data_IF_925111750807
#
_entry.id   IF_925111750807
#
_cell.length_a   1.000
_cell.length_b   1.000
_cell.length_c   1.000
_cell.angle_alpha   90.00
_cell.angle_beta   90.00
_cell.angle_gamma   90.00
#
_symmetry.space_group_name_H-M   'P 1'
#
loop_
_entity.id
_entity.type
_entity.pdbx_description
1 polymer ?
#
# COMPACT_ATOMS: atom_id res chain seq x y z
N UNK A 1 20.05 60.23 24.09
CA UNK A 1 19.01 59.30 23.49
C UNK A 1 19.06 58.23 24.21
N UNK A 2 18.07 57.88 24.01
CA UNK A 2 17.27 56.33 24.77
C UNK A 2 18.05 55.16 23.50
N UNK A 3 18.77 54.44 23.87
CA UNK A 3 19.02 53.12 23.75
C UNK A 3 17.83 51.97 23.87
N UNK A 4 17.46 51.59 22.16
CA UNK A 4 16.73 50.41 22.17
C UNK A 4 17.30 49.05 22.40
N UNK A 5 16.99 48.99 23.30
CA UNK A 5 16.95 47.20 23.69
C UNK A 5 16.26 46.22 22.77
N UNK A 6 16.83 45.79 21.59
CA UNK A 6 16.30 44.62 20.98
C UNK A 6 16.10 43.18 21.70
N UNK A 7 14.89 42.97 21.70
CA UNK A 7 14.40 42.09 22.32
C UNK A 7 14.82 40.74 21.09
N UNK A 8 15.08 39.50 21.34
CA UNK A 8 15.21 38.21 20.62
C UNK A 8 14.09 37.98 19.61
N UNK A 9 14.13 37.80 18.58
CA UNK A 9 12.88 37.47 17.78
C UNK A 9 12.61 35.97 18.66
N UNK A 10 11.50 35.36 18.85
CA UNK A 10 11.56 34.06 19.15
C UNK A 10 11.13 33.51 18.12
N UNK A 11 12.17 33.04 17.57
CA UNK A 11 12.13 31.81 16.22
C UNK A 11 11.36 30.42 16.68
N UNK A 12 9.89 30.55 16.07
CA UNK A 12 9.13 29.42 16.27
C UNK A 12 9.17 28.64 16.09
N UNK A 13 9.71 27.18 16.72
CA UNK A 13 10.27 26.33 16.83
C UNK A 13 9.99 25.74 15.00
N UNK A 14 11.07 25.21 14.20
CA UNK A 14 10.82 24.80 13.12
C UNK A 14 10.37 22.91 13.51
N UNK A 15 9.25 22.82 12.92
CA UNK A 15 8.62 21.64 13.31
C UNK A 15 9.58 21.15 12.43
N UNK A 16 10.25 20.53 13.30
CA UNK A 16 11.53 18.95 12.32
C UNK A 16 10.36 18.07 12.81
N UNK A 17 9.54 17.83 12.32
CA UNK A 17 8.69 16.70 12.20
C UNK A 17 9.44 15.94 10.85
N UNK A 18 10.67 15.28 10.80
CA UNK A 18 11.04 14.40 10.41
C UNK A 18 10.10 12.47 10.49
N UNK A 19 9.88 12.45 9.15
CA UNK A 19 9.01 11.64 9.02
C UNK A 19 9.58 10.08 10.07
N UNK A 20 8.62 9.87 10.63
CA UNK A 20 9.22 8.32 11.37
C UNK A 20 9.63 7.54 10.75
N UNK A 21 10.46 6.42 10.96
CA UNK A 21 10.81 5.56 10.56
C UNK A 21 10.10 4.21 9.73
N UNK A 22 10.11 4.04 8.80
CA UNK A 22 8.93 3.00 8.31
C UNK A 22 8.98 1.67 9.00
N UNK A 23 8.41 1.14 9.46
CA UNK A 23 7.76 -0.38 10.17
C UNK A 23 6.94 -0.82 9.79
N UNK A 24 6.76 -1.91 8.93
CA UNK A 24 5.12 -2.26 8.05
C UNK A 24 4.18 -2.45 8.92
N UNK A 25 4.24 -2.77 10.72
CA UNK A 25 3.31 -3.12 11.44
C UNK A 25 3.49 -2.27 12.96
N UNK A 26 4.10 -1.42 12.89
CA UNK A 26 4.42 -0.65 13.84
C UNK A 26 4.78 1.35 13.41
N UNK A 27 3.49 1.86 13.95
CA UNK A 27 4.17 3.61 14.10
C UNK A 27 5.01 4.17 15.31
N UNK A 28 5.84 4.52 15.09
CA UNK A 28 6.62 4.74 16.76
C UNK A 28 5.67 5.96 17.14
N UNK A 29 5.55 7.26 16.23
CA UNK A 29 4.68 7.81 16.68
C UNK A 29 2.86 8.00 16.98
N UNK A 30 2.04 7.90 17.64
CA UNK A 30 0.89 7.59 17.66
C UNK A 30 -0.05 8.81 17.04
N UNK A 31 0.70 9.87 16.89
CA UNK A 31 -0.28 10.79 16.46
C UNK A 31 -0.09 10.91 14.66
N UNK A 32 1.09 9.94 14.12
CA UNK A 32 1.43 9.85 12.82
C UNK A 32 0.54 8.92 12.26
N UNK A 33 -0.30 9.37 10.59
CA UNK A 33 -1.45 8.89 9.97
C UNK A 33 -0.67 8.50 8.93
N UNK A 34 -0.37 6.91 8.46
CA UNK A 34 0.31 6.66 7.17
C UNK A 34 -0.56 6.83 6.04
N UNK A 35 -0.44 7.52 5.03
CA UNK A 35 -0.91 7.84 3.70
C UNK A 35 -0.50 7.08 2.78
N UNK A 36 -2.16 6.51 2.35
CA UNK A 36 -2.13 5.14 1.58
C UNK A 36 -2.58 5.36 0.27
N UNK A 37 -2.06 6.49 -1.16
CA UNK A 37 -2.82 6.56 -2.05
C UNK A 37 -2.99 5.75 -2.67
N UNK A 38 -3.92 5.42 -3.33
CA UNK A 38 -4.97 4.54 -4.75
C UNK A 38 -5.36 5.17 -6.10
N UNK A 39 -4.39 6.04 -6.16
CA UNK A 39 -4.30 7.04 -7.44
C UNK A 39 -4.43 6.40 -8.47
N UNK A 40 -3.59 5.68 -8.67
CA UNK A 40 -2.72 4.86 -10.02
C UNK A 40 -3.52 3.80 -9.78
N UNK A 41 -4.45 3.13 -8.74
CA UNK A 41 -5.25 2.15 -9.05
C UNK A 41 -6.47 1.86 -9.29
N UNK A 42 -7.24 2.45 -7.67
CA UNK A 42 -8.63 2.80 -7.53
C UNK A 42 -8.96 3.57 -8.87
N UNK A 43 -8.40 4.85 -8.27
CA UNK A 43 -8.64 6.17 -9.24
C UNK A 43 -8.91 5.57 -10.80
N UNK A 44 -7.77 4.77 -11.55
CA UNK A 44 -7.81 4.60 -12.17
C UNK A 44 -8.66 3.60 -12.76
N UNK A 45 -9.59 3.06 -12.03
CA UNK A 45 -10.82 1.82 -12.41
C UNK A 45 -12.27 2.93 -12.69
N UNK A 46 -11.89 4.46 -12.73
CA UNK A 46 -13.08 5.38 -13.10
C UNK A 46 -12.98 4.99 -14.54
N UNK A 47 -14.25 5.25 -15.00
CA UNK A 47 -14.61 5.14 -16.08
C UNK A 47 -13.81 6.73 -17.18
N UNK A 48 -12.67 6.53 -18.02
CA UNK A 48 -12.20 7.79 -18.42
C UNK A 48 -11.29 7.88 -18.03
N UNK A 49 -10.92 7.18 -17.17
CA UNK A 49 -9.32 7.40 -16.00
C UNK A 49 -7.97 6.63 -16.66
N UNK A 50 -8.33 6.02 -17.42
CA UNK A 50 -7.13 5.22 -18.10
C UNK A 50 -5.85 5.43 -18.12
N UNK A 51 -4.65 5.04 -17.61
CA UNK A 51 -3.29 6.07 -17.76
C UNK A 51 -2.42 5.09 -18.39
N UNK A 52 -1.83 5.63 -19.69
CA UNK A 52 -0.29 4.76 -19.68
C UNK A 52 0.87 4.74 -18.36
N UNK A 53 1.58 3.74 -18.83
CA UNK A 53 2.88 3.59 -17.96
C UNK A 53 3.51 4.63 -17.83
N UNK A 54 3.30 5.75 -18.44
CA UNK A 54 4.19 7.00 -18.75
C UNK A 54 3.68 7.96 -17.89
N UNK A 55 2.13 7.99 -17.79
CA UNK A 55 1.15 9.19 -17.14
C UNK A 55 1.49 8.39 -15.37
N UNK A 56 1.35 7.17 -15.58
CA UNK A 56 1.13 6.33 -14.14
C UNK A 56 2.72 6.69 -13.17
N UNK A 57 4.02 6.78 -14.21
CA UNK A 57 5.22 7.20 -13.72
C UNK A 57 5.08 8.90 -13.10
N UNK A 58 4.24 9.47 -14.13
CA UNK A 58 4.40 11.20 -13.78
C UNK A 58 3.83 11.65 -13.02
N UNK A 59 2.58 10.87 -12.55
CA UNK A 59 1.61 11.08 -11.52
C UNK A 59 2.17 10.35 -10.26
N UNK A 60 3.00 9.42 -10.13
CA UNK A 60 3.48 8.47 -8.89
C UNK A 60 4.99 9.55 -8.42
N UNK A 61 5.48 9.99 -9.66
CA UNK A 61 6.37 11.35 -8.72
C UNK A 61 6.11 12.45 -8.37
N UNK A 62 4.75 12.53 -8.61
CA UNK A 62 4.00 13.90 -7.82
C UNK A 62 3.33 13.34 -6.51
N UNK A 63 2.85 11.74 -6.51
CA UNK A 63 2.54 12.04 -5.28
C UNK A 63 3.85 11.19 -4.47
N UNK A 64 5.14 11.31 -4.90
CA UNK A 64 6.12 11.29 -3.88
C UNK A 64 7.03 12.94 -3.33
N UNK A 65 6.61 13.85 -4.53
CA UNK A 65 6.25 15.35 -3.64
C UNK A 65 5.17 16.04 -2.66
N UNK A 66 3.94 15.22 -2.92
CA UNK A 66 3.28 15.40 -2.22
C UNK A 66 3.31 14.81 -0.58
N UNK A 67 4.18 13.39 -0.70
CA UNK A 67 4.72 13.16 0.42
C UNK A 67 3.92 12.20 1.06
N UNK A 68 3.49 11.46 0.19
CA UNK A 68 2.30 10.25 0.31
C UNK A 68 3.23 8.78 1.27
N UNK A 69 2.71 8.17 2.21
CA UNK A 69 3.42 7.02 2.19
C UNK A 69 3.80 5.53 1.72
N UNK A 70 2.80 5.63 1.26
CA UNK A 70 2.68 4.53 0.60
C UNK A 70 1.82 4.73 -1.12
N UNK A 71 2.44 3.92 -2.10
CA UNK A 71 1.38 4.14 -3.83
C UNK A 71 1.43 3.09 -3.47
N UNK A 72 -0.08 2.84 -4.26
CA UNK A 72 -0.50 1.47 -4.69
C UNK A 72 -0.93 1.81 -6.56
N UNK A 73 0.56 1.37 -7.32
CA UNK A 73 0.55 1.94 -8.87
C UNK A 73 -0.31 0.88 -9.70
N UNK A 74 -0.96 0.40 -8.67
CA UNK A 74 -1.86 -0.63 -10.40
C UNK A 74 -2.19 -2.21 -9.52
N UNK A 75 -2.56 -3.12 -10.23
CA UNK A 75 -2.98 -4.72 -10.05
C UNK A 75 -1.60 -5.09 -11.45
N UNK A 76 -0.79 -5.74 -10.98
CA UNK A 76 0.02 -6.53 -11.94
C UNK A 76 -0.47 -7.61 -12.45
N UNK A 77 -1.24 -7.84 -12.04
CA UNK A 77 -1.74 -9.39 -12.95
C UNK A 77 -2.88 -8.76 -13.77
N UNK A 78 -3.14 -7.67 -13.98
CA UNK A 78 -4.54 -7.06 -14.84
C UNK A 78 -3.97 -7.03 -16.41
N UNK A 79 -2.86 -6.95 -16.82
CA UNK A 79 -2.26 -6.69 -17.77
C UNK A 79 -0.30 -6.85 -17.97
N UNK A 80 0.23 -7.13 -19.10
CA UNK A 80 1.43 -7.06 -19.21
C UNK A 80 1.84 -5.58 -18.83
N UNK A 81 1.02 -4.32 -19.40
CA UNK A 81 1.39 -3.23 -19.15
C UNK A 81 1.31 -2.74 -17.85
N UNK A 82 -0.01 -3.04 -16.73
CA UNK A 82 0.21 -3.08 -15.84
C UNK A 82 1.75 -3.35 -14.96
N UNK A 83 1.86 -4.82 -15.05
CA UNK A 83 2.64 -5.15 -14.66
C UNK A 83 4.52 -4.25 -15.21
N UNK A 84 4.62 -4.32 -15.77
CA UNK A 84 5.68 -3.34 -16.46
C UNK A 84 5.05 -1.74 -15.72
N UNK A 85 4.24 -1.31 -15.40
CA UNK A 85 4.45 0.26 -15.18
C UNK A 85 4.62 -0.01 -13.83
N UNK A 86 4.07 -1.03 -12.98
CA UNK A 86 4.31 -1.24 -11.41
C UNK A 86 5.48 -1.26 -11.14
N UNK A 87 6.31 -2.30 -12.03
CA UNK A 87 7.61 -2.72 -11.81
C UNK A 87 8.51 -1.16 -12.23
N UNK A 88 7.98 -0.43 -13.31
CA UNK A 88 9.19 0.35 -13.46
C UNK A 88 9.04 2.02 -12.11
N UNK A 89 7.64 1.82 -11.94
CA UNK A 89 7.63 3.07 -10.34
C UNK A 89 8.50 2.45 -9.32
N UNK A 90 8.30 0.59 -9.65
CA UNK A 90 9.64 0.45 -8.33
C UNK A 90 10.65 0.32 -8.47
N UNK A 91 10.95 0.09 -9.13
CA UNK A 91 12.81 0.14 -9.65
C UNK A 91 12.88 2.16 -9.66
N UNK A 92 12.58 3.09 -10.21
CA UNK A 92 12.63 4.83 -10.42
C UNK A 92 12.10 5.17 -9.22
N UNK A 93 10.77 4.93 -8.67
CA UNK A 93 10.11 5.90 -7.56
C UNK A 93 10.90 5.23 -6.13
N UNK A 94 10.41 3.94 -6.06
CA UNK A 94 10.62 3.33 -5.16
C UNK A 94 12.02 2.99 -4.62
N UNK A 95 12.97 3.58 -5.19
CA UNK A 95 14.41 3.99 -4.88
C UNK A 95 14.85 5.27 -4.79
N UNK A 96 14.01 6.40 -5.21
CA UNK A 96 14.53 7.35 -5.33
C UNK A 96 14.16 8.20 -3.51
N UNK A 97 15.64 8.56 -3.01
CA UNK A 97 15.55 8.73 -1.60
C UNK A 97 15.82 9.99 -1.35
N UNK A 98 14.95 10.92 -0.79
CA UNK A 98 15.08 11.93 -0.89
C UNK A 98 16.20 12.66 0.41
N UNK A 99 16.91 13.71 0.84
CA UNK A 99 17.65 14.26 1.60
C UNK A 99 16.88 14.04 3.12
N UNK A 100 16.04 14.46 3.44
CA UNK A 100 15.30 13.68 4.41
C UNK A 100 15.47 11.72 5.03
N UNK A 101 15.58 11.39 4.07
CA UNK A 101 15.55 9.93 4.04
C UNK A 101 14.23 9.00 3.60
N UNK A 102 13.43 9.93 3.26
CA UNK A 102 11.76 9.54 2.51
C UNK A 102 12.20 8.85 1.57
N UNK A 103 11.14 8.01 1.09
CA UNK A 103 11.00 6.87 -0.06
C UNK A 103 9.88 6.11 0.07
N UNK A 104 8.64 6.17 -0.48
CA UNK A 104 7.52 5.78 -0.77
C UNK A 104 7.77 4.04 -0.52
N UNK A 105 6.81 3.46 0.08
CA UNK A 105 6.22 2.28 0.10
C UNK A 105 5.80 1.95 -1.40
N UNK A 106 6.20 0.79 -1.85
CA UNK A 106 5.36 0.34 -3.25
C UNK A 106 4.62 -1.08 -3.18
N UNK A 107 3.31 -0.82 -3.34
CA UNK A 107 2.07 -1.77 -2.57
C UNK A 107 1.66 -2.07 -4.26
N UNK A 108 2.15 -3.67 -4.55
CA UNK A 108 1.29 -4.22 -5.39
C UNK A 108 0.12 -4.81 -5.27
N UNK A 109 -1.03 -4.66 -5.77
CA UNK A 109 -2.29 -4.86 -5.32
C UNK A 109 -2.36 -6.56 -5.74
N UNK A 110 -3.01 -7.62 -5.89
CA UNK A 110 -3.12 -9.06 -5.68
C UNK A 110 -4.37 -9.22 -5.18
N UNK A 111 -5.35 -10.60 -6.49
CA UNK A 111 -6.19 -11.35 -5.51
C UNK A 111 -5.50 -12.31 -4.52
N UNK A 112 -6.32 -12.79 -4.03
CA UNK A 112 -6.10 -13.79 -2.63
C UNK A 112 -5.67 -14.98 -3.53
N UNK A 113 -4.77 -15.64 -4.71
CA UNK A 113 -4.36 -16.45 -5.35
C UNK A 113 -2.74 -16.57 -5.61
N UNK A 114 -2.04 -17.46 -5.26
CA UNK A 114 -0.79 -17.67 -5.67
C UNK A 114 -0.27 -17.49 -7.41
N UNK A 115 -0.79 -17.05 -8.29
CA UNK A 115 -0.30 -16.55 -9.47
C UNK A 115 -0.26 -15.21 -9.24
N UNK A 116 -1.25 -14.40 -8.71
CA UNK A 116 -1.41 -13.12 -8.69
C UNK A 116 0.01 -12.53 -7.73
N UNK A 117 -0.22 -13.16 -6.47
CA UNK A 117 0.82 -13.22 -5.37
C UNK A 117 2.70 -12.72 -6.12
N UNK A 118 2.15 -14.05 -7.02
CA UNK A 118 4.19 -13.82 -7.36
C UNK A 118 4.04 -12.82 -8.68
N UNK A 119 3.33 -12.63 -9.41
CA UNK A 119 3.41 -11.24 -10.12
C UNK A 119 3.38 -10.31 -9.35
N UNK A 120 2.37 -9.93 -8.47
CA UNK A 120 2.76 -8.74 -7.69
C UNK A 120 4.04 -8.52 -7.06
N UNK A 121 4.66 -9.82 -6.77
CA UNK A 121 6.02 -10.04 -5.77
C UNK A 121 6.99 -9.23 -6.92
N UNK A 122 6.90 -10.07 -8.53
CA UNK A 122 8.24 -10.07 -9.44
C UNK A 122 8.40 -8.28 -9.80
N UNK A 123 6.59 -7.94 -9.82
CA UNK A 123 6.74 -6.37 -9.69
C UNK A 123 7.17 -5.48 -8.57
N UNK A 124 7.05 -5.75 -7.65
CA UNK A 124 7.25 -4.47 -6.12
C UNK A 124 9.09 -5.07 -5.70
N UNK A 125 9.02 -6.19 -5.92
CA UNK A 125 10.44 -6.82 -5.06
C UNK A 125 11.57 -5.82 -5.21
N UNK A 126 11.53 -4.78 -6.62
CA UNK A 126 12.70 -4.19 -6.80
C UNK A 126 12.78 -2.43 -6.05
N UNK A 127 11.55 -2.32 -5.36
CA UNK A 127 11.81 -1.08 -4.42
C UNK A 127 12.13 -1.51 -3.15
N UNK A 128 13.10 -0.56 -2.37
CA UNK A 128 13.40 -0.03 -1.39
C UNK A 128 12.72 -0.72 -0.32
N UNK A 129 11.43 -0.15 -0.83
CA UNK A 129 10.09 -0.73 0.41
C UNK A 129 8.98 -1.37 -0.20
N UNK A 130 8.93 -2.75 -0.91
CA UNK A 130 7.81 -3.79 -1.23
C UNK A 130 6.77 -4.11 -0.07
N UNK A 131 5.60 -3.98 -0.50
CA UNK A 131 4.63 -4.15 -0.01
C UNK A 131 3.95 -4.92 -1.16
N UNK A 132 2.82 -6.08 -0.23
CA UNK A 132 1.38 -6.96 -1.09
C UNK A 132 0.34 -6.70 -0.21
N UNK A 133 -0.33 -5.97 -1.37
CA UNK A 133 -1.95 -5.61 -0.81
C UNK A 133 -2.47 -6.76 -1.52
N UNK A 134 -3.22 -7.73 -0.89
CA UNK A 134 -4.22 -8.73 -1.35
C UNK A 134 -5.30 -8.98 -0.48
N UNK A 135 -6.18 -8.89 -1.35
CA UNK A 135 -7.80 -9.27 -0.72
C UNK A 135 -8.40 -10.47 -1.14
N UNK A 136 -9.44 -10.75 -0.36
CA UNK A 136 -10.27 -11.46 -0.71
C UNK A 136 -11.99 -10.87 -0.03
N UNK A 137 -12.82 -11.71 -0.54
CA UNK A 137 -14.31 -10.99 -1.07
C UNK A 137 -15.00 -11.83 0.05
N UNK A 138 -15.52 -11.44 1.66
CA UNK A 138 -16.00 -11.78 2.95
C UNK A 138 -17.27 -11.47 3.22
N UNK A 139 -18.31 -10.73 2.17
CA UNK A 139 -19.25 -11.18 1.99
C UNK A 139 -20.74 -12.53 1.75
N UNK A 140 -21.70 -12.44 1.86
CA UNK A 140 -22.74 -13.86 1.76
C UNK A 140 -22.51 -14.03 0.23
N UNK A 141 -23.26 -12.94 -0.14
CA UNK A 141 -23.36 -12.99 -2.12
C UNK A 141 -21.72 -13.06 -2.78
N UNK A 142 -20.89 -12.68 -2.30
CA UNK A 142 -19.81 -12.45 -3.26
C UNK A 142 -19.19 -14.09 -2.86
N UNK A 143 -19.09 -14.71 -1.58
CA UNK A 143 -18.70 -16.04 -0.99
C UNK A 143 -19.63 -17.16 -2.13
N UNK A 144 -20.86 -16.84 -2.27
CA UNK A 144 -21.89 -17.87 -2.60
C UNK A 144 -21.73 -17.52 -4.48
N UNK A 145 -21.72 -16.23 -4.95
CA UNK A 145 -21.64 -15.91 -6.71
C UNK A 145 -21.01 -15.85 -7.26
N UNK A 146 -19.94 -15.20 -6.52
CA UNK A 146 -18.44 -15.34 -6.97
C UNK A 146 -17.61 -15.79 -6.63
N UNK A 147 -17.24 -16.37 -5.44
CA UNK A 147 -16.10 -17.59 -5.37
C UNK A 147 -16.46 -18.59 -5.25
N UNK A 148 -17.90 -18.96 -4.70
CA UNK A 148 -18.52 -20.52 -4.80
C UNK A 148 -17.34 -21.54 -3.59
N UNK A 149 -17.41 -20.27 -2.27
CA UNK A 149 -16.70 -20.78 -1.74
C UNK A 149 -17.36 -20.72 0.15
N UNK A 150 -17.00 -22.03 1.24
CA UNK A 150 -17.22 -21.80 2.39
C UNK A 150 -16.53 -20.48 3.07
N UNK A 151 -16.74 -20.75 4.05
CA UNK A 151 -16.33 -19.20 5.39
C UNK A 151 -15.07 -19.94 5.56
N UNK A 152 -15.16 -21.26 5.96
CA UNK A 152 -13.95 -22.08 6.36
C UNK A 152 -13.20 -22.15 4.94
N UNK A 153 -13.48 -22.07 4.05
CA UNK A 153 -12.54 -22.26 2.80
C UNK A 153 -12.00 -20.52 2.47
N UNK A 154 -12.51 -19.77 2.40
CA UNK A 154 -11.93 -18.15 2.28
C UNK A 154 -11.02 -18.22 3.22
N UNK A 155 -11.21 -18.46 4.82
CA UNK A 155 -10.48 -17.85 5.77
C UNK A 155 -8.83 -18.73 5.67
N UNK A 156 -9.34 -20.23 4.87
CA UNK A 156 -7.78 -21.07 4.81
C UNK A 156 -7.14 -20.08 3.20
N UNK A 157 -7.81 -20.09 2.28
CA UNK A 157 -7.51 -19.49 1.50
C UNK A 157 -6.28 -17.96 2.20
N UNK A 158 -6.72 -17.32 2.90
CA UNK A 158 -6.41 -15.49 3.40
C UNK A 158 -4.84 -16.33 4.05
N UNK A 159 -5.49 -17.52 5.04
CA UNK A 159 -4.03 -17.71 5.46
C UNK A 159 -2.67 -18.00 4.56
N UNK A 160 -2.88 -19.39 3.87
CA UNK A 160 -2.24 -19.90 3.23
C UNK A 160 -1.44 -18.46 2.02
N UNK A 161 -2.62 -17.89 1.55
CA UNK A 161 -1.84 -16.88 0.71
C UNK A 161 -1.45 -15.76 1.26
N UNK A 162 -1.49 -15.61 3.01
CA UNK A 162 -0.44 -14.95 3.49
C UNK A 162 1.08 -15.16 3.77
N UNK A 163 1.09 -16.75 4.01
CA UNK A 163 2.32 -17.48 4.25
C UNK A 163 2.54 -17.52 2.83
N UNK A 164 1.73 -17.68 2.01
CA UNK A 164 2.81 -17.62 0.36
C UNK A 164 3.61 -16.73 0.38
N UNK A 165 3.03 -14.98 0.48
CA UNK A 165 3.39 -14.14 0.35
C UNK A 165 4.70 -13.61 1.13
N UNK A 166 4.64 -14.13 2.35
CA UNK A 166 5.58 -14.24 3.34
C UNK A 166 6.55 -15.16 2.88
N UNK A 167 6.81 -16.37 2.23
CA UNK A 167 7.64 -17.22 1.94
C UNK A 167 8.28 -16.65 0.89
N UNK A 168 8.01 -15.79 -0.06
CA UNK A 168 8.08 -15.31 -1.38
C UNK A 168 9.10 -14.20 -0.58
N UNK A 169 9.63 -13.58 0.51
CA UNK A 169 10.41 -12.91 1.17
C UNK A 169 9.77 -11.27 1.93
N UNK A 170 8.30 -11.34 1.38
CA UNK A 170 7.69 -10.56 1.23
C UNK A 170 7.24 -9.55 2.99
N UNK A 171 7.98 -8.80 3.37
CA UNK A 171 8.08 -8.54 4.79
C UNK A 171 6.83 -7.51 5.45
N UNK A 172 6.07 -6.83 4.47
CA UNK A 172 5.01 -6.09 4.35
C UNK A 172 4.33 -6.31 3.59
N UNK A 173 3.00 -6.62 4.33
CA UNK A 173 2.06 -7.38 3.47
C UNK A 173 0.58 -6.78 4.34
N UNK A 174 -0.23 -6.50 3.51
CA UNK A 174 -1.69 -5.51 3.69
C UNK A 174 -2.16 -6.67 3.09
N UNK A 175 -3.36 -6.91 3.96
CA UNK A 175 -4.53 -7.85 3.86
C UNK A 175 -5.79 -7.77 4.31
N UNK A 176 -6.94 -7.19 3.19
CA UNK A 176 -8.00 -6.25 2.77
C UNK A 176 -8.96 -7.30 3.30
N UNK A 177 -10.44 -7.41 4.19
CA UNK A 177 -11.42 -7.65 3.67
C UNK A 177 -12.04 -6.84 2.59
N UNK A 178 -12.14 -7.52 1.37
CA UNK A 178 -12.85 -6.71 0.40
C UNK A 178 -14.36 -7.14 1.09
N UNK A 179 -15.83 -5.98 0.66
CA UNK A 179 -16.91 -5.80 1.58
C UNK A 179 -17.38 -6.13 2.58
N UNK A 180 -16.00 -6.02 3.79
CA UNK A 180 -16.38 -6.06 4.83
C UNK A 180 -17.66 -5.31 5.66
N UNK A 181 -18.28 -4.29 4.86
CA UNK A 181 -19.32 -3.72 6.24
C UNK A 181 -20.51 -4.03 5.71
N UNK A 182 -20.76 -5.00 4.84
CA UNK A 182 -21.79 -5.84 4.10
C UNK A 182 -22.25 -7.35 4.43
N UNK A 183 -21.12 -7.40 6.26
CA UNK A 183 -21.03 -9.01 6.67
C UNK A 183 -20.66 -8.58 8.37
N UNK A 184 -21.32 -9.97 8.88
CA UNK A 184 -21.03 -10.28 9.92
C UNK A 184 -19.90 -9.92 10.57
N UNK A 185 -19.69 -9.03 11.73
CA UNK A 185 -18.40 -8.93 12.35
C UNK A 185 -17.24 -9.67 12.65
N UNK A 186 -17.66 -10.89 12.89
CA UNK A 186 -16.83 -12.25 13.46
C UNK A 186 -15.95 -12.31 12.72
N UNK A 187 -16.40 -12.48 10.85
CA UNK A 187 -15.45 -13.30 9.99
C UNK A 187 -13.84 -12.75 10.27
N UNK A 188 -14.34 -11.07 9.97
CA UNK A 188 -13.29 -10.12 10.35
C UNK A 188 -12.46 -9.99 11.24
N UNK A 189 -12.86 -10.25 12.83
CA UNK A 189 -12.35 -10.41 13.49
C UNK A 189 -11.22 -12.24 13.48
N UNK A 190 -12.06 -13.28 12.97
CA UNK A 190 -11.57 -14.30 12.43
C UNK A 190 -10.04 -14.37 12.07
N UNK A 191 -10.68 -13.38 10.23
CA UNK A 191 -9.10 -13.39 9.79
C UNK A 191 -8.16 -12.81 10.14
N UNK A 192 -8.53 -11.47 11.31
CA UNK A 192 -7.38 -10.86 11.95
C UNK A 192 -6.62 -11.41 13.35
N UNK A 193 -7.66 -11.77 13.73
CA UNK A 193 -6.91 -12.24 14.80
C UNK A 193 -6.02 -13.45 15.16
N UNK A 194 -6.28 -14.57 14.21
CA UNK A 194 -5.17 -15.12 14.01
C UNK A 194 -4.06 -15.02 13.59
N UNK A 195 -3.20 -15.78 14.38
CA UNK A 195 -1.69 -14.71 13.88
C UNK A 195 -1.32 -15.80 12.75
N UNK A 196 -0.43 -14.78 11.71
CA UNK A 196 -0.19 -15.50 10.49
C UNK A 196 1.48 -16.20 10.45
#
# INVERSE_FOLDING_TARGET
>A
MPTKTSTPSSQSPKLSHLRPQYIPNHIPDSSYVRILDTTLRDGEQSPGATMTAKEKLDIARQLVKLGVDIIQPGFPSASNSDFMAVKMIAQEVGNAVDDDGYVPVIAGFCRCVEKDISTAWEAVKYAKRPRLCTSIATSPIHMEHKLRKSKDQVIQIARDMVKFARSLGCNDIQFGAEDATRYESFICLTLFGSRF
#
